data_IF_374709323080
#
_entry.id   IF_374709323080
#
_cell.length_a   1.000
_cell.length_b   1.000
_cell.length_c   1.000
_cell.angle_alpha   90.00
_cell.angle_beta   90.00
_cell.angle_gamma   90.00
#
_symmetry.space_group_name_H-M   'P 1'
#
loop_
_entity.id
_entity.type
_entity.pdbx_description
1 polymer ?
#
# COMPACT_ATOMS: atom_id res chain seq x y z
N UNK A 1 8.68 -10.94 -10.38
CA UNK A 1 9.07 -9.44 -10.59
C UNK A 1 8.50 -8.61 -10.26
N UNK A 2 8.86 -7.20 -9.68
CA UNK A 2 8.48 -6.36 -9.06
C UNK A 2 8.32 -5.11 -10.16
N UNK A 3 7.02 -4.97 -10.60
CA UNK A 3 6.78 -4.25 -11.95
C UNK A 3 6.75 -2.15 -10.90
N UNK A 4 6.94 -1.92 -11.80
CA UNK A 4 6.26 -0.34 -11.72
C UNK A 4 5.83 0.02 -12.95
N UNK A 5 4.47 0.57 -12.83
CA UNK A 5 3.44 0.48 -13.94
C UNK A 5 3.57 1.69 -14.84
N UNK A 6 4.24 2.87 -13.78
CA UNK A 6 4.13 4.24 -14.41
C UNK A 6 2.28 5.00 -14.68
N UNK A 7 1.61 4.73 -13.28
CA UNK A 7 0.17 4.88 -13.30
C UNK A 7 0.29 6.75 -12.96
N UNK A 8 0.27 7.14 -13.79
CA UNK A 8 0.23 8.38 -14.17
C UNK A 8 -1.55 8.63 -12.95
N UNK A 9 -1.20 9.18 -11.55
CA UNK A 9 -2.70 9.56 -10.86
C UNK A 9 -2.87 10.85 -11.06
N UNK A 10 -3.69 11.06 -12.19
CA UNK A 10 -4.47 12.05 -12.30
C UNK A 10 -5.46 12.10 -10.53
N UNK A 11 -5.52 10.72 -9.96
CA UNK A 11 -6.51 10.04 -9.07
C UNK A 11 -5.95 9.64 -8.16
N UNK A 12 -5.49 10.13 -7.01
CA UNK A 12 -4.90 10.28 -5.55
C UNK A 12 -3.90 9.77 -5.77
N UNK A 13 -3.05 10.67 -4.33
CA UNK A 13 -1.49 10.95 -3.61
C UNK A 13 -1.17 9.59 -3.21
N UNK A 14 -2.17 8.59 -2.96
CA UNK A 14 -2.00 7.15 -3.07
C UNK A 14 -1.48 6.28 -3.59
N UNK A 15 -1.22 6.59 -5.02
CA UNK A 15 -0.79 5.91 -5.94
C UNK A 15 0.56 6.24 -6.15
N UNK A 16 1.16 7.35 -5.48
CA UNK A 16 2.58 7.56 -6.10
C UNK A 16 3.73 7.40 -5.88
N UNK A 17 3.44 6.01 -5.35
CA UNK A 17 4.68 5.05 -5.36
C UNK A 17 4.76 3.80 -6.40
N UNK A 18 3.65 4.58 -7.32
CA UNK A 18 3.92 3.73 -8.76
C UNK A 18 4.33 4.84 -10.25
N UNK A 19 5.31 5.90 -9.50
CA UNK A 19 5.09 6.94 -10.45
C UNK A 19 6.61 6.68 -11.09
N UNK A 20 6.82 7.29 -11.94
CA UNK A 20 7.74 6.85 -13.06
C UNK A 20 9.69 7.21 -12.58
N UNK A 21 9.08 7.89 -11.61
CA UNK A 21 10.29 8.38 -10.46
C UNK A 21 10.14 7.57 -8.99
N UNK A 22 10.23 6.62 -9.07
CA UNK A 22 9.98 5.04 -8.14
C UNK A 22 11.82 4.56 -7.96
N UNK A 23 12.43 4.53 -6.51
CA UNK A 23 13.52 3.41 -6.16
C UNK A 23 12.39 2.24 -6.62
N UNK A 24 11.45 1.76 -6.73
CA UNK A 24 10.69 0.21 -6.41
C UNK A 24 10.51 0.05 -7.91
N UNK A 25 11.03 -1.37 -8.20
CA UNK A 25 10.82 -2.06 -9.40
C UNK A 25 10.81 -1.68 -10.34
N UNK A 26 11.43 -2.69 -11.51
CA UNK A 26 11.37 -2.14 -12.86
C UNK A 26 10.10 -1.34 -14.02
N UNK A 27 10.72 -0.55 -14.79
CA UNK A 27 9.56 0.03 -15.49
C UNK A 27 8.99 -0.74 -16.47
N UNK A 28 8.14 -0.67 -16.52
CA UNK A 28 7.14 -0.98 -17.82
C UNK A 28 7.16 -0.40 -19.03
N UNK A 29 6.58 0.94 -18.96
CA UNK A 29 6.79 2.26 -20.10
C UNK A 29 8.12 1.80 -21.08
N UNK A 30 9.57 1.56 -19.78
CA UNK A 30 11.10 1.94 -20.04
C UNK A 30 11.07 0.85 -20.38
N UNK A 31 10.72 -0.62 -20.68
CA UNK A 31 11.19 -2.16 -21.19
C UNK A 31 11.92 -2.57 -20.30
N UNK A 32 12.21 -2.16 -18.93
CA UNK A 32 12.93 -2.89 -18.27
C UNK A 32 12.19 -3.95 -17.63
N UNK A 33 10.86 -3.76 -17.34
CA UNK A 33 10.37 -5.34 -16.69
C UNK A 33 10.45 -6.57 -17.60
N UNK A 34 10.34 -6.03 -18.87
CA UNK A 34 10.21 -7.42 -19.97
C UNK A 34 12.09 -7.63 -19.99
N UNK A 35 13.03 -6.42 -20.12
CA UNK A 35 14.26 -7.26 -20.41
C UNK A 35 14.70 -8.49 -18.93
N UNK A 36 13.97 -7.75 -17.29
CA UNK A 36 13.99 -8.81 -16.53
C UNK A 36 13.30 -9.64 -16.40
N UNK A 37 12.35 -9.72 -16.96
CA UNK A 37 11.54 -11.15 -17.33
C UNK A 37 11.92 -11.98 -18.12
N UNK A 38 13.13 -11.91 -19.18
CA UNK A 38 13.55 -12.32 -19.95
C UNK A 38 14.73 -13.30 -19.62
N UNK A 39 15.68 -11.84 -19.10
CA UNK A 39 16.46 -12.82 -18.00
C UNK A 39 16.61 -13.62 -16.99
N UNK A 40 15.19 -13.69 -16.38
CA UNK A 40 15.46 -14.87 -15.92
C UNK A 40 14.39 -15.84 -16.42
N UNK A 41 13.60 -15.61 -17.03
CA UNK A 41 13.29 -17.25 -18.36
C UNK A 41 14.59 -17.79 -18.83
N UNK A 42 15.45 -17.40 -19.39
CA UNK A 42 16.75 -17.90 -19.43
C UNK A 42 17.87 -18.43 -18.91
N UNK A 43 17.45 -18.12 -17.00
CA UNK A 43 18.50 -18.79 -16.13
C UNK A 43 17.81 -19.73 -15.55
N UNK A 44 18.36 -21.14 -15.56
CA UNK A 44 17.88 -21.90 -15.06
C UNK A 44 17.34 -22.08 -13.45
N UNK A 45 18.64 -21.51 -12.84
CA UNK A 45 18.73 -21.09 -11.58
C UNK A 45 17.42 -20.41 -10.84
N UNK A 46 16.60 -19.80 -11.53
CA UNK A 46 15.31 -18.86 -11.30
C UNK A 46 13.71 -19.54 -11.64
N UNK A 47 13.33 -19.65 -11.01
CA UNK A 47 11.61 -19.48 -11.70
C UNK A 47 10.90 -18.82 -11.25
N UNK A 48 10.46 -17.92 -12.38
CA UNK A 48 9.48 -17.15 -12.53
C UNK A 48 8.28 -17.38 -12.46
N UNK A 49 7.65 -16.81 -11.26
CA UNK A 49 6.54 -17.50 -10.77
C UNK A 49 5.44 -16.37 -11.46
N UNK A 50 5.24 -15.59 -11.58
CA UNK A 50 4.73 -13.98 -11.56
C UNK A 50 4.81 -12.63 -11.71
N UNK A 51 4.15 -11.64 -11.02
CA UNK A 51 4.60 -10.41 -11.40
C UNK A 51 3.81 -9.82 -9.99
N UNK A 52 4.60 -8.74 -8.98
CA UNK A 52 4.22 -7.94 -8.36
C UNK A 52 4.20 -6.39 -8.57
N UNK A 53 3.58 -5.63 -7.79
CA UNK A 53 3.26 -4.20 -7.72
C UNK A 53 2.77 -3.94 -6.30
N UNK A 54 3.45 -3.12 -6.06
CA UNK A 54 2.39 -2.14 -4.43
C UNK A 54 2.77 -0.59 -4.83
N UNK A 55 1.76 -0.96 -5.17
CA UNK A 55 0.61 0.91 -5.19
C UNK A 55 0.83 1.87 -4.32
N UNK A 56 1.06 1.62 -2.73
CA UNK A 56 1.07 2.47 -2.41
C UNK A 56 0.80 2.22 -0.31
N UNK A 57 0.30 3.18 0.22
CA UNK A 57 -0.19 2.98 1.97
C UNK A 57 -1.41 3.86 1.86
N UNK A 58 -2.32 3.37 3.31
CA UNK A 58 -3.37 3.83 3.49
C UNK A 58 -4.51 3.90 2.36
N UNK A 59 -4.50 2.92 1.33
CA UNK A 59 -5.93 3.29 0.26
C UNK A 59 -6.78 2.52 0.92
N UNK A 60 -7.94 3.66 1.13
CA UNK A 60 -9.48 3.65 1.12
C UNK A 60 -10.23 3.43 -0.33
N UNK A 61 -9.91 3.04 -1.14
CA UNK A 61 -10.40 2.98 -2.41
C UNK A 61 -10.51 1.54 -3.05
N UNK A 62 -11.35 1.02 -3.53
CA UNK A 62 -10.64 -0.28 -4.32
C UNK A 62 -10.06 -0.21 -5.65
N UNK A 63 -10.87 1.11 -6.55
CA UNK A 63 -10.63 1.33 -7.90
C UNK A 63 -8.67 1.37 -8.71
N UNK A 64 -8.13 1.74 -7.58
CA UNK A 64 -6.67 1.68 -7.81
C UNK A 64 -6.33 0.44 -7.98
N UNK A 65 -6.67 -0.67 -7.43
CA UNK A 65 -6.34 -2.17 -7.64
C UNK A 65 -7.11 -2.50 -8.84
N UNK A 66 -8.57 -1.90 -9.24
CA UNK A 66 -9.00 -2.30 -10.58
C UNK A 66 -7.79 -1.91 -12.08
N UNK A 67 -7.53 -0.87 -11.73
CA UNK A 67 -6.53 -0.28 -12.68
C UNK A 67 -5.47 -0.85 -12.23
N UNK A 68 -4.47 -1.23 -11.31
CA UNK A 68 -3.25 -2.48 -11.11
C UNK A 68 -3.35 -3.65 -12.28
N UNK A 69 -5.03 -4.29 -11.90
CA UNK A 69 -5.26 -5.59 -12.61
C UNK A 69 -5.13 -5.33 -14.25
N UNK A 70 -5.39 -4.16 -14.43
CA UNK A 70 -5.53 -4.14 -16.51
C UNK A 70 -4.05 -3.92 -16.66
N UNK A 71 -2.98 -3.28 -15.96
CA UNK A 71 -1.31 -3.06 -16.03
C UNK A 71 -1.08 -4.88 -16.06
N UNK A 72 -1.27 -5.39 -15.29
CA UNK A 72 -0.89 -6.60 -14.76
C UNK A 72 -1.40 -7.60 -15.88
N UNK A 73 -2.39 -7.96 -16.46
CA UNK A 73 -2.65 -8.68 -17.81
C UNK A 73 -2.52 -8.39 -18.73
N UNK A 74 -2.28 -6.88 -19.09
CA UNK A 74 -1.39 -6.16 -20.07
C UNK A 74 -0.24 -6.58 -20.80
N UNK A 75 0.87 -6.48 -19.19
CA UNK A 75 2.26 -6.91 -19.20
C UNK A 75 2.46 -7.90 -19.29
N UNK A 76 1.36 -8.99 -18.65
CA UNK A 76 1.54 -10.76 -18.42
C UNK A 76 1.33 -10.95 -19.89
N UNK A 77 0.10 -10.46 -20.59
CA UNK A 77 0.21 -10.79 -22.26
C UNK A 77 0.75 -10.76 -23.07
N UNK A 78 1.44 -9.48 -23.04
CA UNK A 78 3.11 -9.24 -24.18
C UNK A 78 4.18 -9.65 -23.30
N UNK A 79 3.88 -10.43 -22.55
CA UNK A 79 4.69 -11.21 -21.92
C UNK A 79 4.97 -12.74 -22.63
N UNK A 80 3.81 -13.17 -22.55
CA UNK A 80 3.58 -14.35 -22.95
C UNK A 80 3.31 -14.19 -24.75
N UNK A 81 2.80 -13.12 -24.85
CA UNK A 81 3.42 -13.28 -26.88
C UNK A 81 4.67 -13.43 -26.95
N UNK A 82 5.70 -12.58 -26.27
CA UNK A 82 6.77 -12.46 -26.62
C UNK A 82 7.95 -13.87 -26.32
N UNK A 83 7.72 -14.52 -25.07
CA UNK A 83 8.12 -15.54 -24.30
C UNK A 83 7.64 -16.78 -24.24
N UNK A 84 6.25 -17.13 -24.97
CA UNK A 84 5.68 -17.99 -24.40
C UNK A 84 5.07 -18.59 -22.94
N UNK A 85 5.97 -17.76 -22.12
CA UNK A 85 5.82 -18.09 -20.61
C UNK A 85 4.60 -17.49 -20.25
N UNK A 86 3.70 -18.04 -19.40
CA UNK A 86 2.41 -17.67 -18.61
C UNK A 86 2.69 -17.48 -16.96
N UNK A 87 2.55 -16.14 -16.86
CA UNK A 87 2.06 -15.36 -15.92
C UNK A 87 1.19 -16.33 -14.77
N UNK A 88 1.53 -17.48 -13.49
CA UNK A 88 0.86 -17.81 -12.56
C UNK A 88 0.31 -16.75 -10.79
N UNK A 89 1.10 -16.10 -10.95
CA UNK A 89 0.87 -15.56 -9.72
C UNK A 89 0.73 -14.04 -10.15
N UNK A 90 -0.37 -13.42 -9.32
CA UNK A 90 -0.68 -11.86 -9.20
C UNK A 90 -0.23 -11.04 -8.02
N UNK A 91 0.51 -10.50 -7.54
CA UNK A 91 0.49 -9.85 -6.17
C UNK A 91 0.53 -8.67 -6.08
N UNK A 92 -0.80 -8.13 -5.73
CA UNK A 92 -1.06 -6.85 -5.36
C UNK A 92 -0.24 -6.03 -4.57
N UNK A 93 0.20 -6.68 -3.73
CA UNK A 93 1.05 -6.11 -2.28
C UNK A 93 0.19 -5.80 -1.47
N UNK A 94 0.41 -4.70 -0.58
CA UNK A 94 -0.18 -4.37 0.60
C UNK A 94 -0.34 -2.77 0.43
N UNK A 95 -1.26 -2.51 1.47
CA UNK A 95 -1.52 -0.78 1.61
C UNK A 95 -2.74 -0.68 1.58
N UNK A 96 -3.72 -1.72 2.62
CA UNK A 96 -4.80 -1.40 2.39
C UNK A 96 -5.17 -0.79 3.31
N UNK A 97 -5.96 0.19 3.63
CA UNK A 97 -6.59 1.22 4.80
C UNK A 97 -6.92 0.55 6.24
N UNK A 98 -6.47 1.48 6.53
CA UNK A 98 -7.35 1.12 7.88
C UNK A 98 -7.37 2.57 8.98
N UNK A 99 -8.22 2.69 10.05
CA UNK A 99 -8.69 3.30 10.69
C UNK A 99 -7.51 4.38 11.69
N UNK A 100 -7.28 4.72 11.74
CA UNK A 100 -6.37 5.87 12.62
C UNK A 100 -7.41 6.89 13.50
N UNK A 101 -8.04 7.71 12.97
CA UNK A 101 -8.69 8.91 13.43
C UNK A 101 -9.84 8.97 12.56
N UNK A 102 -10.60 10.00 13.19
CA UNK A 102 -11.40 10.74 12.19
C UNK A 102 -11.83 11.22 11.90
N UNK A 103 -12.45 10.55 10.58
CA UNK A 103 -12.55 11.10 9.03
C UNK A 103 -11.93 9.76 7.78
N UNK A 104 -11.05 8.84 9.02
CA UNK A 104 -10.75 7.87 7.83
C UNK A 104 -12.03 6.84 7.69
N UNK A 105 -11.72 6.23 6.19
CA UNK A 105 -12.86 5.45 6.00
C UNK A 105 -12.39 4.60 4.91
N UNK A 106 -11.70 3.43 6.26
CA UNK A 106 -11.42 2.25 5.83
C UNK A 106 -12.59 1.12 4.94
N UNK A 107 -11.93 0.94 3.90
CA UNK A 107 -13.16 -0.07 3.11
C UNK A 107 -12.46 -1.51 4.00
N UNK A 108 -13.61 -2.15 4.05
CA UNK A 108 -13.60 -3.72 4.36
C UNK A 108 -12.33 -4.80 3.40
N UNK A 109 -11.54 -5.40 4.27
CA UNK A 109 -10.27 -5.84 3.11
C UNK A 109 -10.97 -6.83 2.15
N UNK A 110 -12.21 -7.75 2.29
CA UNK A 110 -13.21 -8.43 1.39
C UNK A 110 -13.54 -8.19 0.32
N UNK A 111 -13.58 -6.04 0.61
CA UNK A 111 -14.03 -5.60 -0.80
C UNK A 111 -13.08 -5.41 -1.86
N UNK A 112 -11.63 -5.28 -1.33
CA UNK A 112 -10.16 -5.13 -2.33
C UNK A 112 -10.28 -6.25 -2.76
N UNK A 113 -10.37 -7.50 -2.03
CA UNK A 113 -10.06 -8.73 -2.28
C UNK A 113 -11.54 -9.27 -3.77
N UNK A 114 -12.68 -8.91 -3.71
CA UNK A 114 -13.83 -8.75 -4.11
C UNK A 114 -13.35 -8.27 -5.54
N UNK A 115 -13.16 -6.88 -5.41
CA UNK A 115 -12.93 -5.93 -6.55
C UNK A 115 -11.42 -6.08 -7.47
N UNK A 116 -10.70 -6.89 -6.85
CA UNK A 116 -9.55 -7.78 -7.82
C UNK A 116 -9.77 -9.05 -8.06
N UNK A 117 -10.60 -9.87 -7.65
CA UNK A 117 -10.85 -11.20 -8.25
C UNK A 117 -11.82 -11.13 -9.52
N UNK A 118 -13.14 -9.82 -9.48
CA UNK A 118 -14.07 -9.59 -10.26
C UNK A 118 -13.36 -9.24 -11.56
N UNK A 119 -12.73 -7.81 -11.18
CA UNK A 119 -12.01 -7.21 -12.15
C UNK A 119 -10.85 -8.53 -13.04
N UNK A 120 -10.32 -9.36 -12.12
CA UNK A 120 -9.18 -9.95 -13.32
C UNK A 120 -9.97 -10.80 -13.92
N UNK A 121 -11.25 -11.58 -13.36
CA UNK A 121 -12.10 -12.52 -14.22
C UNK A 121 -12.09 -11.93 -15.35
N UNK A 122 -13.01 -10.74 -15.35
CA UNK A 122 -13.46 -9.72 -16.61
C UNK A 122 -12.46 -9.70 -17.50
N UNK A 123 -11.07 -9.65 -17.24
CA UNK A 123 -10.03 -8.52 -17.83
C UNK A 123 -9.42 -10.13 -18.65
N UNK A 124 -9.10 -11.29 -17.95
CA UNK A 124 -8.56 -12.44 -18.26
C UNK A 124 -9.62 -13.33 -19.42
N UNK A 125 -10.67 -13.53 -19.48
CA UNK A 125 -11.52 -13.70 -20.22
C UNK A 125 -11.68 -13.07 -21.52
N UNK A 126 -11.38 -11.52 -21.16
CA UNK A 126 -11.33 -10.77 -22.46
C UNK A 126 -9.80 -10.89 -23.37
N UNK A 127 -8.97 -11.07 -22.34
CA UNK A 127 -6.97 -11.39 -23.17
C UNK A 127 -7.23 -12.65 -23.63
N UNK A 128 -8.37 -13.58 -23.04
CA UNK A 128 -7.79 -15.41 -23.26
C UNK A 128 -6.55 -15.63 -22.31
N UNK A 129 -6.52 -15.43 -21.31
CA UNK A 129 -5.29 -15.64 -20.50
C UNK A 129 -5.99 -15.87 -19.40
N UNK A 130 -5.24 -17.04 -18.82
CA UNK A 130 -5.89 -17.79 -18.12
C UNK A 130 -5.32 -17.18 -16.41
N UNK A 131 -6.44 -17.00 -15.44
CA UNK A 131 -6.72 -16.70 -14.68
C UNK A 131 -5.49 -17.48 -13.31
N UNK A 132 -5.11 -16.38 -13.00
CA UNK A 132 -3.66 -16.41 -12.12
C UNK A 132 -4.17 -16.50 -10.58
N UNK A 133 -2.98 -16.81 -9.80
CA UNK A 133 -3.07 -16.75 -8.12
C UNK A 133 -3.09 -15.50 -8.00
N UNK A 134 -4.09 -15.02 -7.25
CA UNK A 134 -4.24 -14.05 -6.58
C UNK A 134 -3.38 -13.93 -4.86
N UNK A 135 -2.41 -12.72 -4.99
CA UNK A 135 -1.94 -12.67 -3.61
C UNK A 135 -1.34 -11.54 -3.12
N UNK A 136 -2.04 -11.51 -1.63
CA UNK A 136 -1.83 -9.90 -1.08
C UNK A 136 -1.23 -10.41 0.20
N UNK A 137 -0.10 -9.27 0.31
CA UNK A 137 0.77 -8.62 1.43
C UNK A 137 0.23 -7.72 2.52
N UNK A 138 -0.73 -7.95 3.03
CA UNK A 138 -1.52 -7.01 4.06
C UNK A 138 -1.08 -7.19 5.29
N UNK A 139 -0.06 -6.23 5.83
CA UNK A 139 0.55 -5.78 7.03
C UNK A 139 -0.39 -5.32 7.86
N UNK A 140 -0.37 -4.15 7.65
CA UNK A 140 -1.41 -2.74 9.38
C UNK A 140 -2.82 -3.83 9.09
N UNK A 141 -3.05 -3.97 8.13
CA UNK A 141 -4.68 -4.40 8.29
C UNK A 141 -4.69 -5.63 9.31
N UNK A 142 -3.87 -6.42 9.67
CA UNK A 142 -3.84 -7.42 9.89
C UNK A 142 -3.35 -7.27 11.54
N UNK A 143 -2.54 -6.06 11.49
CA UNK A 143 -1.84 -5.80 13.35
C UNK A 143 -2.21 -4.61 13.56
N UNK A 144 -2.42 -3.38 12.77
CA UNK A 144 -2.49 -2.06 13.10
C UNK A 144 -3.70 -2.04 14.40
N UNK A 145 -4.53 -2.66 14.25
CA UNK A 145 -5.80 -1.84 15.57
C UNK A 145 -5.34 -2.66 16.91
N UNK A 146 -4.72 -4.02 16.28
CA UNK A 146 -3.80 -4.44 17.72
C UNK A 146 -3.02 -4.18 18.54
N UNK A 147 -1.93 -2.65 17.66
CA UNK A 147 -1.37 -2.34 18.53
C UNK A 147 -1.48 -1.31 18.84
N UNK A 148 -1.04 -1.13 20.37
CA UNK A 148 -0.85 0.16 21.26
C UNK A 148 0.53 1.10 21.79
N UNK A 149 1.27 2.07 21.49
CA UNK A 149 2.43 2.34 22.09
C UNK A 149 1.78 3.68 23.36
N UNK A 150 2.28 2.94 24.47
CA UNK A 150 2.50 4.02 25.64
C UNK A 150 3.68 4.65 26.05
N UNK A 151 2.99 5.96 26.08
CA UNK A 151 4.66 7.10 26.38
C UNK A 151 3.95 7.52 27.76
N UNK A 152 5.06 7.94 28.45
CA UNK A 152 4.63 8.62 29.80
C UNK A 152 5.13 10.28 29.86
N UNK A 153 4.42 10.56 30.45
CA UNK A 153 4.09 11.96 30.04
C UNK A 153 5.49 12.60 31.59
N UNK A 154 6.32 13.46 30.94
CA UNK A 154 7.21 14.31 31.62
C UNK A 154 7.02 15.20 32.18
N UNK A 155 6.64 16.11 31.34
CA UNK A 155 6.79 17.63 31.93
C UNK A 155 5.20 18.32 30.85
N UNK A 156 4.52 19.57 31.66
CA UNK A 156 3.75 20.03 30.66
C UNK A 156 3.90 21.49 31.18
N UNK A 157 4.26 22.67 29.76
CA UNK A 157 4.21 23.41 30.15
C UNK A 157 3.47 24.43 29.23
N UNK A 158 2.33 25.01 29.57
CA UNK A 158 1.71 25.93 29.50
C UNK A 158 2.08 27.48 29.09
N UNK A 159 1.96 27.61 27.49
CA UNK A 159 1.83 29.14 26.83
C UNK A 159 1.04 29.86 27.33
N UNK A 160 0.44 30.86 27.99
CA UNK A 160 -1.05 31.38 27.68
C UNK A 160 -1.04 31.86 26.52
N UNK A 161 -2.42 31.72 25.97
CA UNK A 161 -2.63 32.26 24.78
C UNK A 161 -2.36 31.93 23.30
N UNK A 162 -1.33 30.89 23.85
CA UNK A 162 -0.25 30.33 22.58
C UNK A 162 -1.16 28.47 22.73
N UNK A 163 -0.45 27.78 23.35
CA UNK A 163 -0.34 26.75 23.56
C UNK A 163 0.57 25.67 24.40
N UNK A 164 -0.26 24.73 24.77
CA UNK A 164 0.11 23.61 25.67
C UNK A 164 1.65 22.39 25.18
N UNK A 165 2.36 22.50 25.96
CA UNK A 165 3.45 21.84 25.14
C UNK A 165 3.35 20.44 26.38
N UNK A 166 3.26 19.34 25.85
CA UNK A 166 3.42 17.96 27.18
C UNK A 166 4.36 16.87 26.07
N UNK A 167 5.18 16.80 26.64
CA UNK A 167 6.63 16.27 26.72
C UNK A 167 6.91 14.64 27.07
N UNK A 168 6.82 13.94 26.10
CA UNK A 168 6.91 12.16 26.96
C UNK A 168 8.05 11.47 26.30
N UNK A 169 8.25 10.59 26.48
CA UNK A 169 9.32 9.86 27.01
C UNK A 169 9.63 8.78 25.26
N UNK A 170 8.94 9.42 24.67
CA UNK A 170 9.13 9.10 23.14
C UNK A 170 9.85 9.68 22.35
N UNK A 171 9.76 9.99 20.99
CA UNK A 171 10.21 10.49 19.83
C UNK A 171 10.36 9.53 18.22
N UNK A 172 11.27 10.88 17.62
CA UNK A 172 11.04 10.46 15.80
C UNK A 172 11.85 9.04 15.91
N UNK A 173 12.74 8.32 16.84
CA UNK A 173 12.74 7.59 16.50
C UNK A 173 11.74 6.17 16.98
N UNK A 174 10.80 6.33 17.62
CA UNK A 174 9.56 5.49 18.14
C UNK A 174 8.68 5.47 16.89
N UNK A 175 8.12 6.81 16.19
CA UNK A 175 7.17 6.71 14.95
C UNK A 175 7.03 7.76 14.70
N UNK A 176 8.50 7.99 13.57
CA UNK A 176 8.77 9.37 12.31
C UNK A 176 7.62 9.71 11.62
N UNK A 177 6.59 8.42 11.39
CA UNK A 177 5.20 8.90 10.35
C UNK A 177 4.87 10.20 10.12
N UNK A 178 4.73 10.80 11.71
CA UNK A 178 3.95 12.22 12.18
C UNK A 178 4.99 13.01 11.41
N UNK A 179 6.21 13.24 11.06
CA UNK A 179 7.04 14.06 10.51
C UNK A 179 7.59 13.82 9.31
N UNK A 180 7.35 12.38 8.51
CA UNK A 180 7.91 12.38 7.55
C UNK A 180 6.27 11.92 6.41
N UNK A 181 5.16 11.85 7.07
CA UNK A 181 3.77 11.32 6.10
C UNK A 181 3.19 12.04 6.78
N UNK A 182 2.83 13.50 7.37
CA UNK A 182 1.92 14.00 8.27
C UNK A 182 1.37 12.83 8.84
N UNK A 183 1.33 11.91 9.17
CA UNK A 183 0.64 10.78 9.94
C UNK A 183 -0.32 11.34 11.19
N UNK A 184 -1.29 11.28 10.83
CA UNK A 184 -2.24 11.33 12.24
C UNK A 184 -2.79 9.94 13.16
N UNK A 185 -2.19 10.26 14.42
CA UNK A 185 -2.82 9.05 15.59
C UNK A 185 -4.03 9.62 16.15
N UNK A 186 -4.38 8.64 17.01
CA UNK A 186 -5.49 8.80 18.12
C UNK A 186 -4.52 8.45 19.39
N UNK A 187 -4.96 9.64 20.14
CA UNK A 187 -3.96 9.57 21.54
C UNK A 187 -5.17 10.00 22.60
N UNK A 188 -4.62 8.92 23.55
CA UNK A 188 -5.62 8.75 24.70
C UNK A 188 -5.00 8.64 26.15
N UNK A 189 -5.55 9.21 27.47
CA UNK A 189 -4.52 9.28 28.28
C UNK A 189 -5.26 7.65 29.50
N UNK A 190 -4.15 7.13 28.98
CA UNK A 190 -4.08 5.43 29.52
C UNK A 190 -4.96 5.58 30.86
N UNK A 191 -4.89 6.08 31.72
CA UNK A 191 -5.36 5.95 33.08
C UNK A 191 -7.05 6.42 32.60
N UNK A 192 -7.54 7.57 32.06
CA UNK A 192 -8.70 7.78 31.61
C UNK A 192 -9.01 7.62 29.79
N UNK A 193 -9.11 6.78 30.06
CA UNK A 193 -9.63 6.84 27.68
C UNK A 193 -10.72 7.22 27.89
N UNK A 194 -11.66 6.96 28.36
CA UNK A 194 -13.15 7.34 28.54
C UNK A 194 -13.74 9.08 28.63
N UNK A 195 -12.27 9.90 28.99
CA UNK A 195 -12.23 11.08 29.47
C UNK A 195 -12.15 12.03 28.47
N UNK A 196 -13.89 13.04 28.63
CA UNK A 196 -13.46 13.82 27.63
C UNK A 196 -12.05 14.67 26.91
N UNK A 197 -12.07 14.81 25.68
CA UNK A 197 -11.04 15.27 24.97
C UNK A 197 -10.65 16.59 24.59
N UNK A 198 -10.27 17.61 26.03
CA UNK A 198 -10.88 19.14 26.02
C UNK A 198 -10.11 19.52 25.65
N UNK A 199 -8.98 19.18 24.95
CA UNK A 199 -7.70 20.37 25.11
C UNK A 199 -6.74 19.64 23.74
N UNK A 200 -6.46 20.62 23.12
CA UNK A 200 -5.06 20.28 22.40
C UNK A 200 -3.86 20.62 22.75
N UNK A 201 -3.06 19.42 22.42
CA UNK A 201 -1.53 19.49 23.41
C UNK A 201 -0.84 19.42 22.03
N UNK A 202 0.59 19.98 21.81
CA UNK A 202 1.98 19.73 21.20
C UNK A 202 2.75 19.00 21.62
#
# INVERSE_FOLDING_TARGET
>A
IRLRPGIEAHTHEAIQTANLDCKFGFSVSGGEAMKAAEMLLGDDTFRLCGVHCHIGSQIFQTSPFSVLCAHFVDFAQRLRQKTGYTAEEFNFGGGFGVWYVNGDTPVELGSYIKTIADTLKELCAQASFPMPHITVEPGRSIVGEAGTTLYTVGGVKNIPGIRTYVSVDGGMFDNPRCALYDSHYTVVCADRADAPHDNTVT
#
